data_IF_406786217077
#
_entry.id   IF_406786217077
#
_cell.length_a   1.000
_cell.length_b   1.000
_cell.length_c   1.000
_cell.angle_alpha   90.00
_cell.angle_beta   90.00
_cell.angle_gamma   90.00
#
_symmetry.space_group_name_H-M   'P 1'
#
loop_
_entity.id
_entity.type
_entity.pdbx_description
1 polymer ?
#
# COMPACT_ATOMS: atom_id res chain seq x y z
N UNK A 1 6.79 14.52 -4.58
CA UNK A 1 6.54 13.68 -5.24
C UNK A 1 5.71 12.40 -4.90
N UNK A 2 4.31 12.11 -5.22
CA UNK A 2 3.34 11.71 -4.62
C UNK A 2 3.99 10.36 -4.36
N UNK A 3 3.94 9.58 -3.27
CA UNK A 3 4.08 8.30 -2.38
C UNK A 3 3.37 7.44 -2.19
N UNK A 4 3.53 6.35 -2.70
CA UNK A 4 2.68 5.26 -2.76
C UNK A 4 3.58 3.84 -2.53
N UNK A 5 3.07 2.71 -1.75
CA UNK A 5 3.24 1.99 -1.47
C UNK A 5 2.62 0.40 -1.92
N UNK A 6 3.28 -0.78 -1.44
CA UNK A 6 2.07 -1.84 -1.06
C UNK A 6 3.20 -2.76 0.21
N UNK A 7 2.02 -2.36 1.30
CA UNK A 7 2.56 -3.10 2.11
C UNK A 7 2.38 -4.48 2.51
N UNK A 8 3.34 -5.28 2.90
CA UNK A 8 2.98 -6.78 3.09
C UNK A 8 4.39 -7.78 4.39
N UNK A 9 4.19 -8.43 4.36
CA UNK A 9 5.39 -9.30 5.45
C UNK A 9 5.37 -10.29 5.11
N UNK A 10 6.48 -11.54 4.00
CA UNK A 10 7.20 -10.81 3.37
C UNK A 10 6.65 -10.44 2.24
N UNK A 11 7.39 -9.28 1.77
CA UNK A 11 7.17 -8.08 0.20
C UNK A 11 8.31 -8.17 -0.37
N UNK A 12 9.33 -8.64 -0.53
CA UNK A 12 10.12 -8.80 -1.31
C UNK A 12 10.46 -9.22 -2.51
N UNK A 13 9.38 -9.91 -2.83
CA UNK A 13 8.94 -10.70 -3.65
C UNK A 13 7.47 -9.54 -5.14
N UNK A 14 7.27 -8.68 -4.01
CA UNK A 14 5.91 -8.31 -5.24
C UNK A 14 6.35 -7.24 -6.22
N UNK A 15 5.33 -7.99 -7.57
CA UNK A 15 5.53 -6.64 -8.85
C UNK A 15 5.06 -5.72 -8.71
N UNK A 16 3.65 -5.18 -7.69
CA UNK A 16 3.85 -4.37 -7.54
C UNK A 16 4.75 -2.72 -7.80
N UNK A 17 5.85 -2.40 -7.42
CA UNK A 17 6.45 -1.55 -7.84
C UNK A 17 6.82 -1.65 -9.14
N UNK A 18 7.39 -2.50 -9.39
CA UNK A 18 7.45 -2.60 -11.14
C UNK A 18 6.16 -2.41 -12.32
N UNK A 19 5.20 -2.82 -11.86
CA UNK A 19 3.89 -2.73 -12.94
C UNK A 19 3.33 -1.05 -12.28
N UNK A 20 3.32 -0.66 -11.01
CA UNK A 20 3.19 0.76 -10.93
C UNK A 20 3.89 1.45 -11.96
N UNK A 21 5.62 1.61 -11.59
CA UNK A 21 6.51 2.23 -12.34
C UNK A 21 6.01 2.34 -14.02
N UNK A 22 6.41 1.28 -14.31
CA UNK A 22 5.76 0.83 -15.77
C UNK A 22 4.17 2.04 -16.18
N UNK A 23 2.93 1.96 -15.24
CA UNK A 23 2.45 2.57 -15.38
C UNK A 23 2.51 4.07 -15.38
N UNK A 24 3.34 4.46 -14.25
CA UNK A 24 3.14 6.02 -14.36
C UNK A 24 4.59 6.09 -15.59
N UNK A 25 5.63 5.71 -16.11
CA UNK A 25 6.08 5.63 -17.12
C UNK A 25 4.96 5.98 -18.32
N UNK A 26 4.60 5.15 -18.67
CA UNK A 26 3.58 5.28 -20.36
C UNK A 26 2.44 6.13 -19.81
N UNK A 27 2.03 6.66 -19.07
CA UNK A 27 0.95 7.44 -18.27
C UNK A 27 1.28 8.79 -18.35
N UNK A 28 2.92 9.24 -18.15
CA UNK A 28 3.64 10.83 -17.75
C UNK A 28 3.21 10.95 -16.16
N UNK A 29 3.06 9.96 -15.07
CA UNK A 29 3.04 10.16 -13.82
C UNK A 29 3.88 10.46 -13.15
N UNK A 30 4.11 11.39 -12.27
CA UNK A 30 5.47 11.66 -11.19
C UNK A 30 4.99 11.39 -10.22
N UNK A 31 5.54 9.76 -10.08
CA UNK A 31 5.44 9.54 -8.62
C UNK A 31 6.12 8.49 -8.25
N UNK A 32 6.45 8.12 -7.01
CA UNK A 32 7.50 6.83 -5.89
C UNK A 32 6.35 6.03 -6.39
N UNK A 33 6.58 4.71 -6.31
CA UNK A 33 5.94 3.47 -5.62
C UNK A 33 6.78 2.32 -5.37
N UNK A 34 7.08 2.17 -3.96
CA UNK A 34 7.90 0.79 -3.42
C UNK A 34 7.17 -0.26 -2.80
N UNK A 35 8.11 -0.92 -2.19
CA UNK A 35 7.88 -2.17 -1.22
C UNK A 35 7.68 -1.39 0.00
N UNK A 36 6.97 -2.01 1.12
CA UNK A 36 6.66 -1.46 2.32
C UNK A 36 6.52 -2.88 3.19
N UNK A 37 7.88 -3.35 4.26
CA UNK A 37 7.52 -4.53 5.35
C UNK A 37 6.82 -3.80 6.61
N UNK A 38 5.38 -4.26 6.49
CA UNK A 38 5.11 -3.67 7.84
C UNK A 38 5.66 -4.98 8.81
N UNK A 39 5.36 -4.39 10.21
CA UNK A 39 5.59 -5.45 11.48
C UNK A 39 3.93 -6.72 11.54
N UNK A 40 4.47 -7.67 11.87
CA UNK A 40 2.71 -8.14 12.12
C UNK A 40 2.34 -8.27 13.45
N UNK A 41 2.74 -7.13 14.62
CA UNK A 41 2.29 -6.82 15.54
C UNK A 41 1.84 -5.40 15.27
N UNK A 42 2.07 -4.22 14.88
CA UNK A 42 2.00 -2.78 14.92
C UNK A 42 1.46 -2.39 12.97
N UNK A 43 0.97 -3.39 12.03
CA UNK A 43 0.15 -2.52 10.65
C UNK A 43 -0.30 -1.60 11.04
N UNK A 44 -0.91 -1.68 11.80
CA UNK A 44 -1.99 0.14 12.06
C UNK A 44 -0.86 1.17 12.16
N UNK A 45 -0.10 1.23 13.27
CA UNK A 45 0.67 2.43 13.63
C UNK A 45 2.06 2.61 12.32
N UNK A 46 2.55 1.78 11.85
CA UNK A 46 3.11 1.16 10.47
C UNK A 46 1.98 2.34 9.32
N UNK A 47 1.20 2.06 9.29
CA UNK A 47 0.46 2.28 7.81
C UNK A 47 -0.28 3.99 7.90
N UNK A 48 -0.48 4.21 9.55
CA UNK A 48 -0.57 5.35 10.23
C UNK A 48 0.63 6.28 10.11
N UNK A 49 1.76 6.13 10.33
CA UNK A 49 2.87 6.82 9.98
C UNK A 49 3.40 6.84 8.55
N UNK A 50 3.39 6.15 7.72
CA UNK A 50 3.19 6.39 6.02
C UNK A 50 2.34 7.21 5.88
N UNK A 51 0.80 7.40 5.86
CA UNK A 51 0.12 8.02 5.47
C UNK A 51 -0.01 9.79 6.38
N UNK A 52 1.15 10.09 7.08
CA UNK A 52 1.36 11.35 7.09
C UNK A 52 1.95 11.82 6.12
N UNK A 53 2.58 11.44 4.60
CA UNK A 53 3.03 12.03 3.89
C UNK A 53 2.73 11.07 2.78
N UNK A 54 2.43 9.66 3.00
CA UNK A 54 1.94 9.46 1.78
C UNK A 54 0.49 9.45 1.08
N UNK A 55 0.37 8.99 -0.27
CA UNK A 55 -0.84 9.19 -0.79
C UNK A 55 -1.90 8.28 -1.48
N UNK A 56 -1.53 6.99 -0.67
CA UNK A 56 -2.14 5.59 -1.30
C UNK A 56 -1.41 4.45 -1.18
N UNK A 57 -2.04 3.35 -1.14
CA UNK A 57 -1.09 2.00 -0.67
C UNK A 57 -1.84 0.81 -1.36
N UNK A 58 -1.55 -0.11 -1.52
CA UNK A 58 -1.82 -1.68 -2.24
C UNK A 58 -1.55 -2.29 -0.47
N UNK A 59 -2.46 -3.25 0.03
CA UNK A 59 -2.33 -4.08 0.78
C UNK A 59 -2.14 -5.38 0.41
N UNK A 60 -1.35 -6.60 0.76
CA UNK A 60 -0.95 -7.82 0.50
C UNK A 60 -0.88 -8.67 1.79
N UNK A 61 -0.74 -9.84 1.86
CA UNK A 61 -1.15 -10.75 2.80
C UNK A 61 0.11 -10.15 3.74
N UNK A 62 0.16 -10.79 5.11
CA UNK A 62 -1.29 -11.04 5.71
C UNK A 62 -1.92 -9.97 6.39
N UNK A 63 -1.91 -8.52 5.73
CA UNK A 63 -2.97 -7.46 6.49
C UNK A 63 -4.15 -6.79 5.60
N UNK A 64 -4.58 -7.50 5.14
CA UNK A 64 -5.77 -7.02 4.14
C UNK A 64 -6.91 -6.81 5.47
N UNK A 65 -6.77 -7.91 6.56
CA UNK A 65 -8.04 -7.83 7.52
C UNK A 65 -7.67 -6.72 8.57
N UNK A 66 -6.04 -6.42 8.87
CA UNK A 66 -6.11 -5.14 9.77
C UNK A 66 -6.64 -3.29 8.39
N UNK A 67 -5.90 -3.52 7.63
CA UNK A 67 -6.46 -2.50 6.41
C UNK A 67 -8.20 -2.56 6.57
N UNK A 68 -9.30 -3.55 6.35
CA UNK A 68 -9.95 -3.40 6.62
C UNK A 68 -10.63 -2.62 7.80
N UNK A 69 -9.69 -3.14 8.62
CA UNK A 69 -10.21 -2.65 10.25
C UNK A 69 -9.69 -0.68 10.32
N UNK A 70 -8.79 -0.28 9.66
CA UNK A 70 -7.90 1.03 9.69
C UNK A 70 -8.70 1.58 8.82
N UNK A 71 -9.50 1.69 7.83
CA UNK A 71 -10.05 2.49 6.80
C UNK A 71 -11.23 2.87 7.38
N UNK A 72 -10.94 4.46 7.44
CA UNK A 72 -12.40 5.09 7.67
C UNK A 72 -13.43 5.08 6.88
N UNK A 73 -13.47 4.74 5.11
CA UNK A 73 -14.30 4.49 4.38
C UNK A 73 -13.85 3.17 4.07
N UNK A 74 -15.44 2.01 3.59
CA UNK A 74 -15.30 0.81 2.62
C UNK A 74 -16.10 1.18 1.33
N UNK A 75 -15.39 0.50 -0.11
CA UNK A 75 -16.52 0.03 -0.59
C UNK A 75 -17.52 -1.15 -0.60
N UNK A 76 -18.25 -1.29 -1.11
CA UNK A 76 -19.04 -2.43 -1.14
C UNK A 76 -18.24 -3.54 -1.31
N UNK A 77 -17.56 -3.67 -2.13
CA UNK A 77 -17.15 -5.04 -2.52
C UNK A 77 -15.65 -5.52 -1.15
N UNK A 78 -15.55 -4.61 -0.43
CA UNK A 78 -14.60 -4.33 0.34
C UNK A 78 -14.96 -5.01 1.76
N UNK A 79 -16.62 -5.34 2.04
CA UNK A 79 -17.28 -5.11 2.78
C UNK A 79 -18.27 -6.86 2.93
N UNK A 80 -17.80 -7.18 1.36
CA UNK A 80 -18.67 -8.60 1.07
C UNK A 80 -17.29 -9.89 1.08
#
# INVERSE_FOLDING_TARGET
>A
MDRYVVFGNPIGHSKSPLIHRLFAEQTAQKLDYSTLLAPLDDFSGCAQAFFREGRGANVTVPFKEDAYRLANSLTERAQR
#
